data_IF_354178075489
#
_entry.id   IF_354178075489
#
_cell.length_a   1.000
_cell.length_b   1.000
_cell.length_c   1.000
_cell.angle_alpha   90.00
_cell.angle_beta   90.00
_cell.angle_gamma   90.00
#
_symmetry.space_group_name_H-M   'P 1'
#
loop_
_entity.id
_entity.type
_entity.pdbx_description
1 polymer ?
#
# COMPACT_ATOMS: atom_id res chain seq x y z
N UNK A 1 12.48 17.76 -21.11
CA UNK A 1 12.33 15.91 -20.42
C UNK A 1 10.80 16.06 -20.65
N UNK A 2 10.30 14.95 -20.66
CA UNK A 2 8.83 15.27 -20.33
C UNK A 2 7.98 14.76 -18.85
N UNK A 3 7.45 15.55 -18.25
CA UNK A 3 7.39 15.01 -17.07
C UNK A 3 6.75 13.87 -16.51
N UNK A 4 7.06 13.36 -15.20
CA UNK A 4 7.46 12.06 -14.83
C UNK A 4 5.71 11.57 -13.50
N UNK A 5 4.97 11.06 -13.77
CA UNK A 5 4.24 10.50 -12.52
C UNK A 5 4.47 9.03 -12.66
N UNK A 6 4.37 8.78 -10.91
CA UNK A 6 4.65 7.81 -10.34
C UNK A 6 3.62 7.15 -9.94
N UNK A 7 2.62 6.23 -10.03
CA UNK A 7 1.33 5.72 -9.10
C UNK A 7 2.07 4.23 -8.50
N UNK A 8 2.05 4.48 -6.92
CA UNK A 8 1.99 3.03 -6.44
C UNK A 8 1.18 2.53 -6.09
N UNK A 9 0.51 1.28 -6.37
CA UNK A 9 -0.11 0.20 -6.06
C UNK A 9 0.39 0.09 -4.72
N UNK A 10 -0.49 0.43 -3.51
CA UNK A 10 -0.69 0.38 -2.25
C UNK A 10 -0.20 -0.93 -1.84
N UNK A 11 -1.38 -1.79 -2.25
CA UNK A 11 -2.11 -3.31 -1.79
C UNK A 11 -0.49 -3.78 -2.01
N UNK A 12 -0.22 -3.85 -3.23
CA UNK A 12 0.74 -4.71 -3.76
C UNK A 12 2.28 -4.61 -2.70
N UNK A 13 2.80 -2.80 -2.90
CA UNK A 13 3.47 -2.78 -2.15
C UNK A 13 3.67 -2.86 -0.17
N UNK A 14 2.69 -2.72 -0.17
CA UNK A 14 2.32 -3.19 1.56
C UNK A 14 2.71 -4.40 1.80
N UNK A 15 1.86 -5.23 1.39
CA UNK A 15 1.87 -7.09 1.41
C UNK A 15 3.50 -7.48 0.94
N UNK A 16 3.96 -6.39 -0.03
CA UNK A 16 5.82 -7.06 -0.51
C UNK A 16 6.25 -6.50 0.43
N UNK A 17 6.56 -5.75 1.11
CA UNK A 17 6.95 -5.22 2.54
C UNK A 17 6.81 -5.70 3.71
N UNK A 18 5.27 -6.11 3.85
CA UNK A 18 5.00 -7.57 5.06
C UNK A 18 5.97 -9.05 5.00
N UNK A 19 6.27 -9.31 3.97
CA UNK A 19 6.84 -11.15 3.15
C UNK A 19 7.86 -10.16 2.36
N UNK A 20 8.78 -9.63 2.93
CA UNK A 20 10.09 -9.19 2.35
C UNK A 20 11.08 -9.76 3.58
N UNK A 21 11.92 -10.11 2.97
CA UNK A 21 13.03 -11.26 3.88
C UNK A 21 13.79 -10.22 4.54
N UNK A 22 13.56 -9.87 6.06
CA UNK A 22 13.68 -8.49 6.42
C UNK A 22 13.50 -9.20 8.12
N UNK A 23 13.96 -8.80 9.39
CA UNK A 23 13.87 -9.32 10.36
C UNK A 23 12.75 -8.74 11.07
N UNK A 24 11.57 -9.57 12.28
CA UNK A 24 10.66 -8.79 12.54
C UNK A 24 11.12 -7.03 13.42
N UNK A 25 10.57 -6.38 13.07
CA UNK A 25 10.44 -5.20 13.85
C UNK A 25 9.69 -4.97 14.98
N UNK A 26 9.90 -4.48 15.81
CA UNK A 26 8.63 -3.62 16.48
C UNK A 26 9.13 -1.99 17.18
N UNK A 27 8.25 -1.29 17.47
CA UNK A 27 8.31 -0.17 18.07
C UNK A 27 8.68 -0.35 19.97
N UNK A 28 9.28 0.72 20.66
CA UNK A 28 9.53 0.50 21.90
C UNK A 28 8.21 -0.27 23.01
N UNK A 29 6.90 0.67 22.49
CA UNK A 29 5.86 -0.30 22.50
C UNK A 29 4.75 -1.26 22.15
N UNK A 30 6.16 -1.72 21.53
CA UNK A 30 5.13 -3.34 21.04
C UNK A 30 4.73 -3.23 19.54
N UNK A 31 4.61 -2.11 19.36
CA UNK A 31 3.68 -1.92 17.87
C UNK A 31 4.77 -2.65 16.82
N UNK A 32 4.02 -3.99 15.52
CA UNK A 32 4.99 -4.19 14.67
C UNK A 32 5.22 -3.28 13.67
N UNK A 33 6.25 -3.51 13.25
CA UNK A 33 6.84 -1.72 12.35
C UNK A 33 7.44 -2.75 11.03
N UNK A 34 8.02 -3.63 10.76
CA UNK A 34 8.41 -4.15 9.90
C UNK A 34 8.05 -3.57 8.43
N UNK A 35 7.12 -4.00 7.94
CA UNK A 35 6.17 -3.77 6.37
C UNK A 35 5.96 -2.22 6.86
N UNK A 36 5.40 -1.04 7.41
CA UNK A 36 6.35 0.13 7.91
C UNK A 36 7.41 0.67 6.65
N UNK A 37 8.90 -0.10 8.02
CA UNK A 37 9.83 0.32 7.81
C UNK A 37 10.46 0.10 6.34
N UNK A 38 10.36 -1.32 6.15
CA UNK A 38 10.45 -1.77 4.18
C UNK A 38 9.78 -0.83 3.73
N UNK A 39 8.52 -0.55 3.76
CA UNK A 39 7.70 0.26 2.78
C UNK A 39 8.56 2.10 2.70
N UNK A 40 8.76 2.38 4.08
CA UNK A 40 9.49 3.56 3.78
C UNK A 40 11.08 3.80 3.47
N UNK A 41 11.47 2.65 3.30
CA UNK A 41 13.15 2.78 3.05
C UNK A 41 12.46 2.37 1.36
N UNK A 42 11.54 2.06 0.94
CA UNK A 42 11.68 1.54 -0.89
C UNK A 42 10.91 2.79 -1.29
N UNK A 43 10.27 3.38 -0.74
CA UNK A 43 9.73 4.69 -1.21
C UNK A 43 10.52 5.73 -1.01
N UNK A 44 11.74 5.99 -0.20
CA UNK A 44 12.70 6.56 -0.24
C UNK A 44 13.84 6.67 -1.19
N UNK A 45 13.72 5.24 -1.72
CA UNK A 45 14.85 4.90 -2.45
C UNK A 45 13.78 5.31 -4.19
N UNK A 46 12.85 5.30 -4.06
CA UNK A 46 12.31 5.69 -5.27
C UNK A 46 12.44 6.75 -5.36
N UNK A 47 12.09 7.90 -4.66
CA UNK A 47 12.19 9.82 -4.48
C UNK A 47 13.54 10.18 -4.52
N UNK A 48 14.93 9.16 -4.18
CA UNK A 48 16.63 9.71 -4.49
C UNK A 48 16.37 9.49 -5.93
N UNK A 49 16.16 8.27 -6.21
CA UNK A 49 17.09 7.27 -7.45
C UNK A 49 16.03 7.86 -8.88
N UNK A 50 14.89 7.78 -8.80
CA UNK A 50 13.91 7.94 -9.85
C UNK A 50 13.33 9.45 -10.29
N UNK A 51 12.94 10.60 -8.72
CA UNK A 51 13.05 11.31 -8.68
C UNK A 51 12.10 12.60 -9.56
N UNK A 52 10.68 11.73 -9.11
CA UNK A 52 9.54 11.61 -9.97
C UNK A 52 9.01 13.12 -10.03
N UNK A 53 8.38 13.84 -10.66
CA UNK A 53 7.91 15.15 -10.92
C UNK A 53 6.37 15.06 -10.26
N UNK A 54 5.66 14.14 -10.27
CA UNK A 54 4.57 13.63 -9.84
C UNK A 54 4.51 12.28 -9.18
N UNK A 55 3.84 12.22 -7.61
CA UNK A 55 4.01 11.10 -7.21
C UNK A 55 2.22 10.69 -6.35
N UNK A 56 1.67 9.80 -6.30
CA UNK A 56 0.54 8.89 -5.74
C UNK A 56 0.40 7.79 -5.26
N UNK A 57 -0.31 7.56 -4.13
CA UNK A 57 -0.06 6.28 -3.82
C UNK A 57 -1.74 5.83 -3.89
N UNK A 58 -2.44 4.75 -5.32
CA UNK A 58 -3.77 4.41 -5.44
C UNK A 58 -4.09 3.06 -4.22
N UNK A 59 -4.84 2.96 -3.65
CA UNK A 59 -5.36 1.99 -2.93
C UNK A 59 -6.98 1.39 -3.02
N UNK A 60 -7.09 0.31 -3.21
CA UNK A 60 -8.43 -0.38 -3.14
C UNK A 60 -9.92 -0.08 -2.51
N UNK A 61 -11.02 0.75 -3.31
CA UNK A 61 -11.36 0.00 -1.65
C UNK A 61 -12.28 -1.37 -1.50
N UNK A 62 -13.01 -1.43 -0.27
CA UNK A 62 -13.40 -2.76 -0.17
C UNK A 62 -13.79 -3.70 -1.22
N UNK A 63 -13.32 -5.03 -1.55
CA UNK A 63 -13.62 -5.90 -2.22
C UNK A 63 -15.27 -6.53 -2.16
N UNK A 64 -15.92 -5.86 -1.21
CA UNK A 64 -17.35 -5.97 -1.25
C UNK A 64 -18.35 -4.94 -2.42
N UNK A 65 -17.44 -4.12 -2.80
CA UNK A 65 -17.91 -2.79 -3.23
C UNK A 65 -17.29 -3.14 -5.00
N UNK A 66 -16.53 -3.97 -4.88
CA UNK A 66 -16.15 -3.57 -6.39
C UNK A 66 -17.14 -4.86 -7.56
N UNK A 67 -17.45 -3.87 -9.04
CA UNK A 67 -18.17 -4.47 -9.78
C UNK A 67 -17.95 -6.04 -10.25
N UNK A 68 -16.64 -6.39 -10.25
CA UNK A 68 -16.29 -7.79 -10.46
C UNK A 68 -16.77 -8.73 -9.55
N UNK A 69 -17.19 -8.65 -8.45
CA UNK A 69 -18.05 -9.32 -7.53
C UNK A 69 -19.46 -9.63 -8.14
N UNK A 70 -19.97 -8.76 -9.06
CA UNK A 70 -21.26 -9.44 -9.39
C UNK A 70 -21.25 -9.45 -10.97
N UNK A 71 -20.24 -9.59 -11.38
CA UNK A 71 -19.98 -10.46 -12.42
C UNK A 71 -19.29 -11.95 -12.07
N UNK A 72 -18.75 -12.24 -11.36
CA UNK A 72 -18.02 -13.54 -10.72
C UNK A 72 -17.85 -13.63 -9.27
N UNK A 73 -19.11 -14.08 -8.41
CA UNK A 73 -19.14 -14.65 -6.77
C UNK A 73 -17.86 -15.12 -6.88
N UNK A 74 -16.93 -15.57 -7.28
CA UNK A 74 -16.14 -16.45 -6.88
C UNK A 74 -14.63 -15.51 -6.84
N UNK A 75 -14.80 -14.72 -7.32
CA UNK A 75 -13.67 -13.58 -7.81
C UNK A 75 -12.86 -13.18 -6.20
N UNK A 76 -11.95 -13.07 -6.19
CA UNK A 76 -10.93 -13.37 -4.75
C UNK A 76 -11.50 -14.02 -3.26
N UNK A 77 -12.27 -15.03 -3.49
CA UNK A 77 -12.88 -15.50 -2.75
C UNK A 77 -12.18 -16.66 -1.99
N UNK A 78 -10.93 -17.10 -2.54
CA UNK A 78 -9.93 -18.14 -1.94
C UNK A 78 -9.05 -16.77 -1.17
N UNK A 79 -8.79 -15.50 -1.46
CA UNK A 79 -8.11 -14.86 -0.81
C UNK A 79 -8.56 -14.68 1.24
N UNK A 80 -6.84 -15.37 1.65
CA UNK A 80 -6.91 -15.36 3.14
C UNK A 80 -7.20 -13.87 3.57
N UNK A 81 -7.56 -13.95 5.15
CA UNK A 81 -7.78 -12.40 5.34
C UNK A 81 -6.53 -11.91 5.64
N UNK A 82 -5.90 -10.64 5.69
CA UNK A 82 -4.90 -9.91 5.97
C UNK A 82 -4.61 -10.82 7.53
N UNK A 83 -3.09 -10.61 7.67
CA UNK A 83 -2.36 -10.91 8.90
C UNK A 83 -2.69 -9.74 9.85
N UNK A 84 -3.14 -9.88 11.40
CA UNK A 84 -3.88 -9.06 12.13
C UNK A 84 -2.61 -8.01 12.23
N UNK A 85 -1.28 -8.60 12.31
CA UNK A 85 -0.17 -7.12 12.61
C UNK A 85 0.09 -6.24 10.99
N UNK A 86 -0.55 -6.56 10.02
CA UNK A 86 0.19 -6.18 9.04
C UNK A 86 -1.03 -4.90 8.49
N UNK A 87 -2.26 -4.85 9.47
CA UNK A 87 -3.14 -2.88 9.65
C UNK A 87 -2.86 -2.27 10.18
N UNK A 88 -2.48 -2.25 12.06
CA UNK A 88 -1.61 -1.08 12.45
C UNK A 88 -0.61 -0.45 11.43
N UNK A 89 0.21 -1.26 10.56
CA UNK A 89 1.35 -1.28 9.82
C UNK A 89 0.66 -0.55 8.50
N UNK A 90 -0.50 -1.17 7.93
CA UNK A 90 -1.05 -0.18 6.90
C UNK A 90 -1.31 1.41 7.07
N UNK A 91 -2.03 1.25 8.26
CA UNK A 91 -2.32 2.41 8.84
C UNK A 91 -0.89 3.57 9.32
N UNK A 92 -0.30 3.15 9.36
CA UNK A 92 1.02 3.74 9.77
C UNK A 92 1.39 4.71 8.25
N UNK A 93 1.67 3.39 7.57
CA UNK A 93 2.08 3.71 6.30
C UNK A 93 1.15 4.80 5.32
N UNK A 94 -0.19 4.60 5.70
CA UNK A 94 -0.73 5.93 5.35
C UNK A 94 -0.70 7.22 5.78
N UNK A 95 -0.36 7.00 7.70
CA UNK A 95 0.04 8.38 8.11
C UNK A 95 1.05 9.20 8.00
N UNK A 96 2.50 8.11 7.13
CA UNK A 96 3.57 8.30 6.66
C UNK A 96 3.83 9.15 5.84
N UNK A 97 2.63 8.93 4.93
CA UNK A 97 2.72 9.35 3.00
C UNK A 97 1.41 10.93 3.38
N UNK A 98 0.74 10.52 4.07
CA UNK A 98 -0.43 12.01 4.29
C UNK A 98 0.58 13.45 4.89
N UNK A 99 1.63 12.49 6.01
CA UNK A 99 2.69 13.50 6.32
C UNK A 99 3.84 14.44 5.77
N UNK A 100 4.30 13.51 4.73
CA UNK A 100 4.60 13.90 3.82
C UNK A 100 4.38 14.22 2.16
N UNK A 101 2.79 14.58 2.28
CA UNK A 101 1.76 15.15 1.32
C UNK A 101 1.90 14.51 -0.18
N UNK A 102 2.00 13.19 0.25
CA UNK A 102 1.44 12.18 -1.07
C UNK A 102 0.15 11.71 -0.79
N UNK A 103 -0.43 12.40 -1.98
CA UNK A 103 -1.64 11.86 -2.34
C UNK A 103 -1.77 10.65 -2.07
N UNK A 104 -3.23 9.89 -1.43
CA UNK A 104 -3.45 8.04 -1.56
C UNK A 104 -4.91 8.58 -2.24
N UNK A 105 -4.70 8.30 -3.51
CA UNK A 105 -6.12 7.80 -3.95
C UNK A 105 -7.24 6.59 -4.02
N UNK A 106 -8.48 6.45 -3.59
CA UNK A 106 -8.97 5.70 -3.71
C UNK A 106 -10.50 6.03 -4.22
N UNK A 107 -11.44 4.93 -4.91
CA UNK A 107 -12.64 5.66 -5.96
C UNK A 107 -13.32 4.01 -5.32
N UNK A 108 -14.87 5.00 -4.66
CA UNK A 108 -15.52 3.59 -4.71
C UNK A 108 -16.05 3.45 -5.86
N UNK A 109 -16.27 1.62 -5.81
CA UNK A 109 -16.44 0.69 -6.69
C UNK A 109 -15.37 -0.13 -7.80
N UNK A 110 -13.81 0.56 -7.65
CA UNK A 110 -12.93 0.75 -8.43
C UNK A 110 -11.69 0.49 -7.50
N UNK A 111 -10.75 -0.85 -8.06
CA UNK A 111 -9.82 -1.41 -7.70
C UNK A 111 -8.60 -0.40 -8.19
N UNK A 112 -6.96 -0.69 -7.35
CA UNK A 112 -5.95 -0.19 -7.68
C UNK A 112 -5.91 0.30 -8.65
N UNK A 113 -5.87 -1.13 -9.74
CA UNK A 113 -5.59 -1.88 -11.18
C UNK A 113 -6.59 -1.19 -12.33
N UNK A 114 -7.65 -0.24 -11.49
CA UNK A 114 -8.80 -0.11 -12.62
C UNK A 114 -8.26 1.64 -12.94
#
# INVERSE_FOLDING_TARGET
MAETLYLIDGHAQIYRSYYAPFPPLSSPKGEPTKATYVFTQMLLALLRDRRPDYLAMVMDVSDSTVFRRQIDPSYKATRPAPPEDLTPQTERIVDILQTIGVPILRQSGLEADD
#
